data_IF_108047963688
#
_entry.id   IF_108047963688
#
_cell.length_a   1.000
_cell.length_b   1.000
_cell.length_c   1.000
_cell.angle_alpha   90.00
_cell.angle_beta   90.00
_cell.angle_gamma   90.00
#
_symmetry.space_group_name_H-M   'P 1'
#
loop_
_entity.id
_entity.type
_entity.pdbx_description
1 polymer ?
#
# COMPACT_ATOMS: atom_id res chain seq x y z
N UNK A 1 1.67 10.98 -6.05
CA UNK A 1 1.88 12.58 -4.72
C UNK A 1 2.99 12.33 -3.81
N UNK A 2 4.10 12.94 -3.61
CA UNK A 2 4.76 13.13 -2.08
C UNK A 2 4.04 14.59 -1.80
N UNK A 3 3.68 13.92 -0.30
CA UNK A 3 2.98 14.80 0.80
C UNK A 3 3.41 15.27 1.74
N UNK A 4 3.85 16.23 2.47
CA UNK A 4 4.04 16.75 4.08
C UNK A 4 3.46 16.94 4.75
N UNK A 5 3.61 16.60 5.77
CA UNK A 5 2.62 16.42 7.54
C UNK A 5 1.10 17.63 7.55
N UNK A 6 1.47 18.88 6.87
CA UNK A 6 0.10 19.56 7.07
C UNK A 6 -0.45 19.42 6.07
N UNK A 7 -0.74 18.81 4.72
CA UNK A 7 -1.34 18.59 3.57
C UNK A 7 -2.66 17.23 4.52
N UNK A 8 -2.33 15.74 5.74
CA UNK A 8 -3.28 15.55 6.13
C UNK A 8 -4.54 15.72 7.03
N UNK A 9 -4.29 17.52 7.72
CA UNK A 9 -4.79 18.06 8.43
C UNK A 9 -5.94 18.33 8.08
N UNK A 10 -6.88 18.26 6.78
CA UNK A 10 -8.16 18.53 6.49
C UNK A 10 -8.22 16.18 6.55
N UNK A 11 -8.57 15.87 7.79
CA UNK A 11 -8.53 14.33 8.04
C UNK A 11 -10.12 13.80 6.70
N UNK A 12 -10.65 14.09 6.20
CA UNK A 12 -11.74 13.58 5.48
C UNK A 12 -11.78 13.47 4.27
N UNK A 13 -10.07 14.26 3.34
CA UNK A 13 -10.12 13.85 2.04
C UNK A 13 -9.21 13.01 1.85
N UNK A 14 -8.29 12.47 3.23
CA UNK A 14 -7.31 11.84 2.76
C UNK A 14 -7.82 10.37 2.74
N UNK A 15 -8.63 9.53 2.92
CA UNK A 15 -9.72 8.67 2.41
C UNK A 15 -9.62 8.36 1.03
N UNK A 16 -9.97 9.39 0.34
CA UNK A 16 -10.55 9.29 -0.60
C UNK A 16 -9.12 9.07 -2.17
N UNK A 17 -8.26 9.25 -1.68
CA UNK A 17 -7.23 9.14 -2.32
C UNK A 17 -6.50 8.06 -2.59
N UNK A 18 -6.12 7.59 -3.84
CA UNK A 18 -5.85 6.03 -3.49
C UNK A 18 -4.09 6.00 -2.55
N UNK A 19 -3.38 5.02 -2.14
CA UNK A 19 -2.20 5.18 -1.82
C UNK A 19 -1.26 4.18 -1.66
N UNK A 20 -0.28 4.43 -1.56
CA UNK A 20 0.68 2.78 -1.22
C UNK A 20 1.75 3.76 -0.74
N UNK A 21 1.88 2.84 0.90
CA UNK A 21 2.84 3.14 1.83
C UNK A 21 3.97 1.84 1.62
N UNK A 22 5.04 2.52 1.81
CA UNK A 22 6.56 1.76 1.29
C UNK A 22 7.05 1.94 2.88
N UNK A 23 7.73 0.68 3.41
CA UNK A 23 7.98 0.44 4.80
C UNK A 23 7.08 -0.13 6.16
N UNK A 24 7.95 -1.01 6.58
CA UNK A 24 6.90 -1.53 8.03
C UNK A 24 6.19 -0.73 9.00
N UNK A 25 5.21 -1.33 9.78
CA UNK A 25 4.42 -0.60 10.43
C UNK A 25 5.85 0.09 11.23
N UNK A 26 6.42 -0.54 12.29
CA UNK A 26 7.69 0.41 13.08
C UNK A 26 7.93 1.36 12.37
N UNK A 27 8.53 1.80 10.81
CA UNK A 27 9.08 2.95 10.61
C UNK A 27 8.01 3.56 9.63
N UNK A 28 6.73 3.38 9.56
CA UNK A 28 5.56 3.75 8.45
C UNK A 28 4.48 3.89 9.29
N UNK A 29 3.86 4.74 9.45
CA UNK A 29 2.39 5.44 10.86
C UNK A 29 1.49 5.01 9.72
N UNK A 30 1.71 5.44 8.55
CA UNK A 30 0.63 5.13 7.23
C UNK A 30 0.54 3.31 7.72
N UNK A 31 1.54 2.64 7.06
CA UNK A 31 1.53 1.62 7.09
C UNK A 31 1.20 0.77 8.60
N UNK A 32 1.45 1.46 10.26
CA UNK A 32 0.88 0.76 10.83
C UNK A 32 -0.40 0.90 11.36
N UNK A 33 -1.67 2.17 10.66
CA UNK A 33 -2.78 2.35 10.56
C UNK A 33 -3.47 0.87 10.32
N UNK A 34 -3.34 0.92 8.86
CA UNK A 34 -3.49 -0.45 7.88
C UNK A 34 -3.13 -2.02 7.88
N UNK A 35 -2.09 -1.67 8.87
CA UNK A 35 -1.38 -2.88 8.97
C UNK A 35 -2.05 -4.04 9.48
N UNK A 36 -3.73 -3.95 10.50
CA UNK A 36 -4.67 -4.84 10.82
C UNK A 36 -5.59 -4.95 9.79
N UNK A 37 -5.23 -3.84 9.37
CA UNK A 37 -6.62 -3.97 8.59
C UNK A 37 -6.82 -4.59 6.72
N UNK A 38 -5.73 -4.61 6.16
CA UNK A 38 -5.16 -4.83 5.01
C UNK A 38 -4.96 -6.12 4.89
N UNK A 39 -5.42 -7.17 4.20
CA UNK A 39 -5.21 -8.67 3.95
C UNK A 39 -3.82 -8.61 2.86
N UNK A 40 -3.11 -9.98 3.31
CA UNK A 40 -1.82 -10.15 2.88
C UNK A 40 -2.33 -10.60 1.55
N UNK A 41 -1.85 -10.00 0.24
CA UNK A 41 -2.12 -10.60 -0.99
C UNK A 41 -0.78 -11.30 -1.27
N UNK A 42 0.02 -10.87 -0.80
CA UNK A 42 1.75 -11.83 -0.64
C UNK A 42 2.07 -11.92 0.39
N UNK A 43 2.95 -12.68 0.84
CA UNK A 43 4.26 -13.12 1.12
C UNK A 43 5.46 -14.24 0.62
N UNK A 44 6.41 -13.90 0.73
CA UNK A 44 7.62 -14.82 0.57
C UNK A 44 8.30 -14.85 1.90
N UNK A 45 8.86 -16.12 2.25
CA UNK A 45 9.77 -16.41 3.61
C UNK A 45 9.39 -15.82 4.76
N UNK A 46 8.31 -15.47 4.93
CA UNK A 46 7.76 -14.44 6.10
C UNK A 46 8.94 -13.26 6.49
N UNK A 47 9.24 -12.76 5.25
CA UNK A 47 10.31 -11.50 5.48
C UNK A 47 9.44 -10.60 4.15
N UNK A 48 9.03 -10.77 3.20
CA UNK A 48 8.39 -9.81 2.25
C UNK A 48 7.02 -9.82 2.50
N UNK A 49 6.32 -9.09 2.08
CA UNK A 49 4.92 -8.54 2.42
C UNK A 49 4.01 -7.36 1.24
N UNK A 50 3.00 -7.90 0.82
CA UNK A 50 1.84 -6.88 0.27
C UNK A 50 0.99 -7.48 1.00
N UNK A 51 0.71 -6.53 1.44
CA UNK A 51 -0.50 -6.20 2.02
C UNK A 51 -1.35 -5.24 1.58
N UNK A 52 -2.54 -5.73 0.51
CA UNK A 52 -3.93 -5.02 -0.44
C UNK A 52 -5.23 -5.49 -0.63
N UNK A 53 -6.29 -4.52 -0.61
CA UNK A 53 -7.41 -5.52 -1.14
C UNK A 53 -7.67 -4.87 -2.54
N UNK A 54 -7.44 -5.61 -3.84
CA UNK A 54 -7.71 -5.12 -4.82
C UNK A 54 -9.22 -4.86 -5.63
N UNK A 55 -10.38 -5.86 -4.32
CA UNK A 55 -11.47 -5.24 -4.92
C UNK A 55 -12.03 -4.01 -4.47
N UNK A 56 -11.44 -4.01 -3.04
CA UNK A 56 -12.76 -2.62 -2.22
C UNK A 56 -11.72 -1.80 -1.53
N UNK A 57 -10.48 -1.39 -1.82
CA UNK A 57 -9.69 -0.91 -0.92
C UNK A 57 -8.33 -0.12 -2.11
N UNK A 58 -8.48 1.18 -2.07
CA UNK A 58 -7.03 1.83 -2.99
C UNK A 58 -5.98 1.71 -1.89
N UNK A 59 -5.59 1.07 -1.12
CA UNK A 59 -4.61 1.03 0.32
C UNK A 59 -4.02 -0.26 -0.34
N UNK A 60 -2.77 0.41 -0.78
CA UNK A 60 -1.74 -0.97 -0.38
C UNK A 60 0.03 -0.37 0.70
N UNK A 61 0.19 -1.56 0.87
CA UNK A 61 1.55 -1.40 1.95
C UNK A 61 2.11 -2.54 1.80
N UNK A 62 3.79 -1.92 1.54
CA UNK A 62 4.80 -2.82 1.12
C UNK A 62 5.55 -2.60 1.97
N UNK A 63 6.37 -4.05 2.65
CA UNK A 63 7.32 -3.94 3.24
C UNK A 63 8.10 -5.20 3.48
N UNK A 64 8.77 -5.26 4.18
CA UNK A 64 9.60 -6.77 5.21
C UNK A 64 10.42 -6.45 6.17
N UNK A 65 10.97 -7.20 6.22
CA UNK A 65 11.57 -7.58 8.14
C UNK A 65 12.37 -6.21 7.68
N UNK A 66 13.54 -6.51 6.77
CA UNK A 66 14.44 -5.15 6.41
C UNK A 66 14.40 -4.90 4.73
N UNK A 67 15.66 -3.61 4.81
CA UNK A 67 15.47 -2.85 4.09
C UNK A 67 15.38 -3.62 2.60
N UNK A 68 16.21 -4.52 2.49
CA UNK A 68 16.38 -5.51 1.27
C UNK A 68 14.93 -6.30 1.38
N UNK A 69 14.43 -6.68 2.06
CA UNK A 69 12.90 -7.43 1.81
C UNK A 69 11.98 -6.86 1.40
N UNK A 70 12.10 -5.54 1.61
CA UNK A 70 11.01 -3.81 1.56
C UNK A 70 11.36 -3.97 -0.37
N UNK A 71 11.86 -3.80 -0.36
CA UNK A 71 12.58 -3.80 -1.72
C UNK A 71 12.37 -5.20 -3.01
N UNK A 72 12.48 -5.78 -2.09
CA UNK A 72 11.75 -7.28 -3.08
C UNK A 72 10.74 -7.44 -2.74
N UNK A 73 9.91 -6.62 -2.10
CA UNK A 73 8.63 -6.86 -2.14
C UNK A 73 7.75 -5.26 -3.07
N UNK A 74 8.66 -3.99 -3.36
CA UNK A 74 8.28 -3.36 -4.66
C UNK A 74 8.69 -3.74 -5.87
N UNK A 75 9.38 -4.70 -6.03
CA UNK A 75 9.51 -5.43 -7.08
C UNK A 75 8.98 -6.22 -7.21
N UNK A 76 8.13 -7.24 -6.52
CA UNK A 76 7.44 -8.18 -6.81
C UNK A 76 5.99 -7.67 -7.36
N UNK A 77 5.66 -6.29 -6.58
CA UNK A 77 4.56 -5.51 -6.73
C UNK A 77 4.87 -4.74 -8.20
N UNK A 78 5.42 -4.45 -8.40
CA UNK A 78 5.67 -4.00 -9.84
C UNK A 78 5.67 -4.78 -11.08
N UNK A 79 6.17 -6.18 -10.53
CA UNK A 79 6.77 -6.93 -11.64
C UNK A 79 5.57 -8.56 -11.99
N UNK A 80 4.67 -8.64 -10.48
CA UNK A 80 4.37 -9.70 -10.51
C UNK A 80 2.57 -9.09 -10.70
N UNK A 81 2.15 -7.94 -11.67
CA UNK A 81 0.78 -7.89 -11.83
C UNK A 81 -0.12 -7.58 -10.42
N UNK A 82 0.49 -6.80 -9.45
CA UNK A 82 -0.08 -6.53 -8.12
C UNK A 82 -0.32 -4.88 -8.16
N UNK A 83 0.52 -4.30 -9.32
CA UNK A 83 0.31 -2.68 -9.35
C UNK A 83 -1.09 -2.69 -10.46
N UNK A 84 -0.98 -3.63 -11.80
CA UNK A 84 -2.19 -3.51 -12.12
C UNK A 84 -3.24 -3.80 -11.86
N UNK A 85 -3.61 -4.59 -10.71
CA UNK A 85 -4.41 -4.48 -10.31
C UNK A 85 -5.32 -3.23 -9.29
N UNK A 86 -4.24 -2.63 -8.40
CA UNK A 86 -4.72 -1.96 -8.10
C UNK A 86 -4.58 -0.64 -8.61
N UNK A 87 -4.18 -0.53 -10.05
CA UNK A 87 -4.44 0.62 -11.09
C UNK A 87 -5.58 0.65 -11.56
N UNK A 88 -6.53 -0.53 -12.02
CA UNK A 88 -7.56 -1.37 -12.18
C UNK A 88 -8.68 -0.85 -11.33
N UNK A 89 -8.78 -1.13 -10.32
CA UNK A 89 -9.41 -0.63 -9.10
C UNK A 89 -9.44 1.23 -8.93
N UNK A 90 -8.36 1.94 -9.03
CA UNK A 90 -7.98 3.39 -8.90
C UNK A 90 -9.16 3.90 -10.47
N UNK A 91 -8.91 3.11 -11.41
CA UNK A 91 -9.57 3.63 -12.24
C UNK A 91 -11.30 3.28 -13.03
N UNK A 92 -11.25 1.91 -12.62
CA UNK A 92 -12.74 1.82 -12.48
C UNK A 92 -13.88 2.62 -11.27
N UNK A 93 -13.07 3.57 -10.24
CA UNK A 93 -14.12 4.14 -9.82
C UNK A 93 -13.88 5.61 -10.29
N UNK A 94 -13.12 6.02 -10.81
CA UNK A 94 -12.98 7.25 -11.85
C UNK A 94 -13.90 7.82 -12.81
N UNK A 95 -14.91 6.71 -13.10
CA UNK A 95 -15.84 6.55 -14.30
C UNK A 95 -16.92 6.91 -13.78
N UNK A 96 -17.59 7.04 -12.09
CA UNK A 96 -18.36 7.26 -12.23
C UNK A 96 -19.17 9.18 -11.74
#
# INVERSE_FOLDING_TARGET
MVLTDMWVMNQEMAEFFPAIAIGGPGVNAFTAQLYETLPIAFTQGQRCFIQMDPEESKRAILWGMDHHSTREAVDVFVRDGYLDRFLDLVWRQAGE
#
